data_IF_927034939503
#
_entry.id   IF_927034939503
#
_cell.length_a   1.000
_cell.length_b   1.000
_cell.length_c   1.000
_cell.angle_alpha   90.00
_cell.angle_beta   90.00
_cell.angle_gamma   90.00
#
_symmetry.space_group_name_H-M   'P 1'
#
loop_
_entity.id
_entity.type
_entity.pdbx_description
1 polymer ?
#
# COMPACT_ATOMS: atom_id res chain seq x y z
N UNK A 1 -14.03 -13.63 -34.19
CA UNK A 1 -15.14 -13.27 -33.57
C UNK A 1 -15.97 -11.87 -33.41
N UNK A 2 -16.59 -11.14 -34.25
CA UNK A 2 -16.88 -10.45 -34.01
C UNK A 2 -17.82 -10.30 -33.27
N UNK A 3 -18.18 -10.61 -31.92
CA UNK A 3 -19.85 -10.47 -31.37
C UNK A 3 -19.16 -10.08 -29.95
N UNK A 4 -20.17 -9.16 -29.25
CA UNK A 4 -19.84 -8.50 -27.76
C UNK A 4 -19.61 -9.70 -26.74
N UNK A 5 -18.44 -9.58 -26.07
CA UNK A 5 -18.02 -10.38 -25.27
C UNK A 5 -18.90 -10.55 -23.80
N UNK A 6 -18.96 -11.66 -22.98
CA UNK A 6 -19.69 -11.33 -21.63
C UNK A 6 -20.05 -10.10 -20.76
N UNK A 7 -18.17 -9.56 -20.81
CA UNK A 7 -17.85 -8.58 -20.19
C UNK A 7 -18.41 -7.34 -20.90
N UNK A 8 -17.96 -6.86 -22.00
CA UNK A 8 -19.04 -5.53 -22.56
C UNK A 8 -20.18 -5.85 -22.47
N UNK A 9 -20.82 -6.90 -22.21
CA UNK A 9 -22.64 -6.99 -22.91
C UNK A 9 -23.26 -6.38 -21.25
N UNK A 10 -22.39 -7.23 -20.64
CA UNK A 10 -22.31 -6.91 -19.28
C UNK A 10 -22.76 -5.13 -18.50
N UNK A 11 -21.38 -4.67 -18.69
CA UNK A 11 -20.90 -3.59 -18.61
C UNK A 11 -21.83 -2.46 -19.54
N UNK A 12 -22.32 -2.39 -20.40
CA UNK A 12 -23.09 -2.16 -21.37
C UNK A 12 -24.61 -2.08 -21.39
N UNK A 13 -24.90 -2.85 -20.47
CA UNK A 13 -26.55 -3.09 -20.18
C UNK A 13 -26.88 -2.05 -20.19
N UNK A 14 -26.56 -0.62 -19.54
CA UNK A 14 -27.36 0.19 -19.57
C UNK A 14 -28.83 0.53 -18.26
N UNK A 15 -28.17 -0.50 -17.49
CA UNK A 15 -29.10 -0.83 -16.26
C UNK A 15 -29.58 0.42 -15.17
N UNK A 16 -30.64 0.71 -15.02
CA UNK A 16 -31.07 1.32 -13.95
C UNK A 16 -30.18 1.50 -12.33
N UNK A 17 -29.43 2.21 -12.43
CA UNK A 17 -29.19 1.76 -10.85
C UNK A 17 -29.67 1.93 -9.42
N UNK A 18 -31.01 2.40 -9.98
CA UNK A 18 -31.96 1.99 -8.71
C UNK A 18 -32.77 1.40 -8.82
N UNK A 19 -32.70 0.86 -9.75
CA UNK A 19 -33.73 -0.55 -9.83
C UNK A 19 -33.29 -2.11 -9.24
N UNK A 20 -33.84 -2.34 -8.09
CA UNK A 20 -33.20 -3.25 -7.58
C UNK A 20 -33.52 -5.07 -8.33
N UNK A 21 -34.12 -5.07 -9.00
CA UNK A 21 -34.31 -6.64 -9.31
C UNK A 21 -33.28 -6.07 -10.69
N UNK A 22 -33.19 -5.24 -11.41
CA UNK A 22 -32.39 -5.00 -12.60
C UNK A 22 -30.50 -5.05 -12.11
N UNK A 23 -30.42 -4.44 -11.29
CA UNK A 23 -29.52 -4.99 -10.54
C UNK A 23 -28.92 -5.80 -9.62
N UNK A 24 -30.09 -6.88 -9.12
CA UNK A 24 -29.52 -8.13 -9.30
C UNK A 24 -29.07 -8.97 -10.00
N UNK A 25 -29.70 -8.67 -11.15
CA UNK A 25 -29.14 -9.48 -12.63
C UNK A 25 -28.15 -9.31 -13.06
N UNK A 26 -27.63 -7.22 -12.66
CA UNK A 26 -26.58 -6.94 -12.80
C UNK A 26 -25.39 -7.49 -12.57
N UNK A 27 -25.72 -7.74 -11.25
CA UNK A 27 -24.74 -8.49 -10.41
C UNK A 27 -24.27 -9.96 -10.49
N UNK A 28 -25.30 -10.25 -10.83
CA UNK A 28 -25.23 -12.11 -11.24
C UNK A 28 -24.66 -12.28 -12.35
N UNK A 29 -25.28 -11.81 -13.50
CA UNK A 29 -24.52 -11.70 -14.70
C UNK A 29 -22.65 -11.49 -14.81
N UNK A 30 -22.23 -10.05 -14.10
CA UNK A 30 -21.35 -9.68 -13.72
C UNK A 30 -20.40 -10.78 -13.00
N UNK A 31 -21.03 -11.43 -11.47
CA UNK A 31 -20.54 -12.53 -11.30
C UNK A 31 -20.11 -13.82 -12.16
N UNK A 32 -20.97 -14.04 -13.10
CA UNK A 32 -20.78 -14.84 -13.95
C UNK A 32 -19.84 -14.74 -14.97
N UNK A 33 -19.50 -13.54 -15.53
CA UNK A 33 -18.43 -13.06 -16.75
C UNK A 33 -16.78 -13.02 -15.62
N UNK A 34 -16.90 -13.24 -13.90
CA UNK A 34 -15.71 -13.76 -13.67
C UNK A 34 -15.55 -12.45 -12.96
N UNK A 35 -16.26 -10.87 -13.08
CA UNK A 35 -15.93 -9.89 -12.49
C UNK A 35 -15.93 -10.18 -10.90
N UNK A 36 -15.05 -9.31 -10.25
CA UNK A 36 -15.15 -9.26 -8.50
C UNK A 36 -15.38 -7.76 -8.35
N UNK A 37 -16.77 -7.92 -8.24
CA UNK A 37 -16.91 -6.55 -8.31
C UNK A 37 -17.55 -6.00 -6.38
N UNK A 38 -17.12 -4.59 -6.57
CA UNK A 38 -16.98 -3.69 -4.87
C UNK A 38 -18.42 -2.45 -5.07
N UNK A 39 -19.36 -2.77 -4.07
CA UNK A 39 -19.97 -1.71 -3.98
C UNK A 39 -19.18 -0.26 -3.50
N UNK A 40 -19.61 0.79 -4.02
CA UNK A 40 -18.94 2.63 -3.33
C UNK A 40 -20.47 3.49 -3.45
N UNK A 41 -19.69 3.91 -2.48
CA UNK A 41 -20.47 5.15 -1.69
C UNK A 41 -20.95 5.85 -2.53
N UNK A 42 -22.51 6.32 -2.56
CA UNK A 42 -23.43 7.54 -3.47
C UNK A 42 -22.67 8.44 -3.35
N UNK A 43 -22.34 8.87 -4.94
CA UNK A 43 -21.55 10.11 -5.94
C UNK A 43 -20.18 10.31 -5.15
N UNK A 44 -19.37 9.27 -4.94
CA UNK A 44 -17.82 9.10 -4.38
C UNK A 44 -17.01 8.31 -5.29
N UNK A 45 -15.65 8.41 -4.95
CA UNK A 45 -15.07 6.83 -5.83
C UNK A 45 -14.17 6.08 -3.97
N UNK A 46 -15.66 6.19 -2.92
CA UNK A 46 -15.33 5.36 -1.81
C UNK A 46 -15.60 4.33 -1.57
N UNK A 47 -14.98 2.87 -1.45
CA UNK A 47 -15.56 1.82 -1.16
C UNK A 47 -16.41 1.92 -0.04
N UNK A 48 -18.11 1.35 -0.46
CA UNK A 48 -18.97 0.80 1.02
C UNK A 48 -18.22 -0.08 1.63
N UNK A 49 -18.85 -0.07 2.83
CA UNK A 49 -18.92 -1.36 3.70
C UNK A 49 -20.53 -1.96 3.72
N UNK A 50 -21.26 -2.43 2.72
CA UNK A 50 -22.47 -3.28 2.75
C UNK A 50 -22.39 -4.35 3.43
N UNK A 51 -21.46 -4.97 4.79
CA UNK A 51 -21.84 -5.68 5.64
C UNK A 51 -22.63 -5.34 6.74
N UNK A 52 -23.75 -6.21 7.23
CA UNK A 52 -24.77 -5.90 8.91
C UNK A 52 -23.70 -5.55 9.40
N UNK A 53 -24.29 -4.26 10.71
CA UNK A 53 -23.21 -3.96 11.68
C UNK A 53 -23.13 -5.85 12.47
N UNK A 54 -24.00 -6.55 12.64
CA UNK A 54 -23.53 -8.18 13.40
C UNK A 54 -22.64 -8.91 12.13
N UNK A 55 -22.75 -8.73 11.05
CA UNK A 55 -21.84 -9.17 10.27
C UNK A 55 -20.29 -8.74 9.95
N UNK A 56 -20.11 -7.43 10.32
CA UNK A 56 -19.12 -6.38 10.77
C UNK A 56 -18.45 -6.72 12.09
N UNK A 57 -19.33 -6.78 13.05
CA UNK A 57 -18.80 -7.37 14.46
C UNK A 57 -18.26 -9.04 14.73
N UNK A 58 -18.91 -9.73 13.80
CA UNK A 58 -18.38 -11.39 13.41
C UNK A 58 -17.24 -11.23 12.75
N UNK A 59 -17.06 -10.81 12.13
CA UNK A 59 -15.57 -10.72 11.12
C UNK A 59 -14.86 -10.01 11.68
N UNK A 60 -15.04 -8.70 12.77
CA UNK A 60 -14.17 -8.54 13.06
C UNK A 60 -13.63 -9.35 14.83
N UNK A 61 -14.39 -9.92 15.28
CA UNK A 61 -14.21 -11.02 16.34
C UNK A 61 -13.41 -12.12 15.94
N UNK A 62 -13.74 -12.48 14.30
CA UNK A 62 -12.69 -13.70 13.58
C UNK A 62 -11.30 -13.81 13.76
N UNK A 63 -10.85 -11.84 13.18
CA UNK A 63 -9.65 -11.26 12.92
C UNK A 63 -9.54 -10.95 14.12
N UNK A 64 -9.95 -10.79 15.40
CA UNK A 64 -8.71 -10.65 16.84
C UNK A 64 -8.65 -12.03 16.68
N UNK A 65 -9.26 -12.76 17.00
CA UNK A 65 -9.63 -14.51 17.40
C UNK A 65 -8.01 -14.83 16.46
N UNK A 66 -8.26 -14.90 15.39
CA UNK A 66 -6.95 -15.28 14.93
C UNK A 66 -5.69 -14.70 14.85
N UNK A 67 -5.26 -13.27 15.15
CA UNK A 67 -4.53 -12.22 15.43
C UNK A 67 -4.11 -13.20 16.99
N UNK A 68 -4.78 -13.10 18.04
CA UNK A 68 -4.61 -13.61 19.32
C UNK A 68 -3.73 -15.16 18.80
N UNK A 69 -4.75 -16.18 18.14
CA UNK A 69 -3.71 -17.33 17.91
C UNK A 69 -2.57 -17.37 17.27
N UNK A 70 -1.99 -16.42 16.72
CA UNK A 70 -1.01 -15.91 16.10
C UNK A 70 0.25 -15.14 16.75
N UNK A 71 -0.42 -14.98 17.93
CA UNK A 71 0.99 -14.38 19.20
C UNK A 71 0.63 -12.92 18.77
N UNK A 72 -0.34 -11.97 17.92
CA UNK A 72 -0.16 -10.67 18.08
C UNK A 72 -0.39 -9.89 19.27
N UNK A 73 0.96 -8.70 19.67
CA UNK A 73 0.71 -8.07 20.95
C UNK A 73 -0.67 -7.14 21.21
N UNK A 74 -1.15 -6.38 19.56
CA UNK A 74 -1.80 -5.37 19.52
C UNK A 74 -3.04 -6.62 19.04
N UNK A 75 -3.24 -7.71 19.27
CA UNK A 75 -4.88 -8.35 18.60
C UNK A 75 -5.94 -7.88 18.83
N UNK A 76 -6.68 -6.94 19.95
CA UNK A 76 -7.53 -6.62 20.02
C UNK A 76 -7.92 -4.93 19.31
N UNK A 77 -7.03 -4.62 18.85
CA UNK A 77 -7.54 -3.52 17.92
C UNK A 77 -7.25 -4.06 16.58
N UNK A 78 -7.38 -5.68 16.21
CA UNK A 78 -7.50 -5.62 14.59
C UNK A 78 -9.06 -5.75 14.51
N UNK A 79 -8.71 -5.33 13.56
CA UNK A 79 -10.12 -5.53 12.46
C UNK A 79 -10.17 -6.14 11.19
N UNK A 80 -11.36 -6.59 10.84
CA UNK A 80 -11.59 -7.16 9.79
C UNK A 80 -11.17 -6.78 8.34
N UNK A 81 -10.28 -7.33 7.42
CA UNK A 81 -10.45 -6.48 5.93
C UNK A 81 -12.05 -5.90 5.83
N UNK A 82 -11.79 -4.90 5.03
CA UNK A 82 -12.79 -3.47 4.21
C UNK A 82 -12.02 -3.42 3.12
N UNK A 83 -13.09 -2.44 2.69
CA UNK A 83 -12.91 -1.44 1.43
C UNK A 83 -12.85 -2.58 0.34
N UNK A 84 -11.99 -2.00 -0.21
CA UNK A 84 -11.13 -3.63 -1.49
C UNK A 84 -11.59 -4.73 -1.49
N UNK A 85 -11.13 -5.20 0.08
CA UNK A 85 -11.02 -6.61 -0.05
C UNK A 85 -12.17 -6.95 0.47
N UNK A 86 -13.53 -6.31 0.50
CA UNK A 86 -14.79 -6.82 0.49
C UNK A 86 -15.25 -7.15 -0.95
N UNK A 87 -14.13 -7.02 -2.04
CA UNK A 87 -14.68 -7.04 -3.74
C UNK A 87 -14.79 -8.78 -4.07
N UNK A 88 -15.85 -8.78 -4.55
CA UNK A 88 -16.19 -10.58 -5.14
C UNK A 88 -17.04 -10.47 -5.92
N UNK A 89 -16.53 -11.79 -6.81
CA UNK A 89 -17.48 -12.74 -7.84
C UNK A 89 -18.52 -13.90 -7.40
N UNK A 90 -18.90 -13.95 -5.62
CA UNK A 90 -19.94 -14.78 -4.98
C UNK A 90 -20.95 -13.98 -5.33
N UNK A 91 -22.18 -14.13 -6.09
CA UNK A 91 -23.55 -13.89 -6.26
C UNK A 91 -24.15 -13.36 -4.82
N UNK A 92 -24.26 -14.63 -3.97
CA UNK A 92 -25.18 -14.44 -2.87
C UNK A 92 -24.15 -13.10 -1.96
N UNK A 93 -22.92 -13.48 -1.66
CA UNK A 93 -22.47 -12.46 -1.33
C UNK A 93 -22.65 -10.90 -1.98
N UNK A 94 -22.93 -10.64 -3.13
CA UNK A 94 -23.30 -9.38 -3.78
C UNK A 94 -24.50 -9.42 -3.40
N UNK A 95 -25.49 -10.41 -3.62
CA UNK A 95 -27.39 -9.87 -3.66
C UNK A 95 -27.06 -9.62 -2.05
N UNK A 96 -26.24 -9.72 -0.84
CA UNK A 96 -26.64 -9.79 0.34
C UNK A 96 -26.13 -8.59 0.44
N UNK A 97 -25.18 -8.08 0.06
CA UNK A 97 -24.44 -6.69 0.15
C UNK A 97 -25.06 -5.74 -0.61
N UNK A 98 -25.95 -6.12 -1.52
CA UNK A 98 -26.93 -5.03 -2.73
C UNK A 98 -28.61 -4.53 -1.22
N UNK A 99 -28.59 -5.94 -1.11
CA UNK A 99 -29.93 -5.73 0.11
C UNK A 99 -29.82 -4.70 1.32
N UNK A 100 -28.13 -4.30 1.75
CA UNK A 100 -27.96 -3.86 2.98
C UNK A 100 -27.57 -2.59 2.02
N UNK A 101 -27.08 -2.23 1.15
CA UNK A 101 -26.46 -0.73 0.50
C UNK A 101 -28.14 -0.27 0.25
N UNK A 102 -28.76 -1.04 -0.35
CA UNK A 102 -30.25 -0.34 -0.48
C UNK A 102 -30.97 0.27 0.78
N UNK A 103 -30.67 -0.78 1.66
CA UNK A 103 -30.78 -0.20 3.50
C UNK A 103 -30.03 0.92 3.57
N UNK A 104 -29.07 1.14 3.41
CA UNK A 104 -28.00 2.51 4.03
C UNK A 104 -28.18 3.46 3.34
N UNK A 105 -28.40 3.49 1.89
CA UNK A 105 -28.66 4.63 0.96
C UNK A 105 -30.05 4.43 0.19
N UNK A 106 -30.58 4.46 1.10
CA UNK A 106 -32.44 4.27 0.37
C UNK A 106 -32.28 5.50 -0.74
N UNK A 107 -32.95 5.07 -1.77
CA UNK A 107 -33.23 5.90 -3.13
C UNK A 107 -32.30 6.34 -3.63
N UNK A 108 -30.92 6.03 -3.30
CA UNK A 108 -29.53 6.57 -4.09
C UNK A 108 -29.17 5.37 -4.98
N UNK A 109 -28.36 5.95 -6.01
CA UNK A 109 -27.84 4.91 -7.31
C UNK A 109 -26.95 4.13 -6.64
N UNK A 110 -27.20 2.76 -6.57
CA UNK A 110 -26.04 1.81 -6.64
C UNK A 110 -24.54 2.03 -7.61
N UNK A 111 -23.62 2.17 -6.58
CA UNK A 111 -22.53 2.35 -7.87
C UNK A 111 -21.11 1.58 -7.49
N UNK A 112 -20.88 0.97 -8.30
CA UNK A 112 -19.87 -0.01 -8.81
C UNK A 112 -18.70 0.14 -9.02
N UNK A 113 -17.64 -0.94 -8.41
CA UNK A 113 -15.90 -0.95 -9.52
C UNK A 113 -15.69 -2.04 -9.54
N UNK A 114 -15.01 -2.47 -10.14
CA UNK A 114 -14.68 -3.97 -10.48
C UNK A 114 -12.67 -3.85 -9.79
N UNK A 115 -13.01 -4.74 -8.78
CA UNK A 115 -11.21 -5.03 -8.69
C UNK A 115 -10.90 -6.21 -9.83
N UNK A 116 -9.80 -5.36 -10.16
CA UNK A 116 -8.88 -5.83 -11.44
C UNK A 116 -8.21 -6.75 -11.89
N UNK A 117 -7.39 -7.91 -10.12
CA UNK A 117 -6.93 -8.76 -10.26
C UNK A 117 -7.67 -10.12 -10.12
N UNK A 118 -8.77 -9.78 -9.25
CA UNK A 118 -9.59 -11.04 -8.80
C UNK A 118 -11.20 -10.84 -10.21
N UNK A 119 -10.63 -9.98 -11.10
CA UNK A 119 -11.39 -9.96 -12.11
C UNK A 119 -10.12 -10.81 -13.72
N UNK A 120 -9.27 -10.73 -13.08
CA UNK A 120 -8.53 -11.01 -14.33
C UNK A 120 -8.34 -10.08 -15.71
N UNK A 121 -8.29 -8.73 -15.33
CA UNK A 121 -8.12 -8.14 -15.91
C UNK A 121 -6.78 -7.08 -15.95
N UNK A 122 -6.60 -6.22 -16.87
CA UNK A 122 -5.63 -5.07 -16.38
C UNK A 122 -5.94 -4.12 -17.18
N UNK A 123 -6.37 -2.42 -16.50
CA UNK A 123 -6.82 -1.42 -17.12
C UNK A 123 -5.92 -1.03 -16.95
N UNK A 124 -5.57 -0.11 -18.36
CA UNK A 124 -4.88 0.87 -18.54
C UNK A 124 -5.72 2.54 -18.23
N UNK A 125 -5.66 3.31 -16.83
CA UNK A 125 -6.49 4.36 -16.64
C UNK A 125 -6.28 5.78 -17.10
N UNK A 126 -6.75 6.44 -17.85
CA UNK A 126 -6.45 7.74 -18.96
C UNK A 126 -7.84 8.60 -17.87
N UNK A 127 -7.53 9.25 -16.81
CA UNK A 127 -8.70 10.37 -16.74
C UNK A 127 -8.65 11.62 -17.53
N UNK A 128 -7.60 11.89 -18.34
CA UNK A 128 -7.73 13.01 -19.39
C UNK A 128 -7.91 12.80 -20.45
N UNK A 129 -8.21 13.66 -21.67
CA UNK A 129 -7.63 13.53 -22.84
C UNK A 129 -6.10 13.48 -23.10
N UNK A 130 -5.21 14.15 -22.50
CA UNK A 130 -3.37 13.85 -22.73
C UNK A 130 -3.41 12.43 -22.05
N UNK A 131 -3.32 11.88 -21.47
CA UNK A 131 -3.37 10.70 -20.78
C UNK A 131 -3.89 9.68 -22.01
N UNK A 132 -4.94 9.46 -22.40
CA UNK A 132 -5.52 9.13 -23.53
C UNK A 132 -4.67 9.09 -24.49
N UNK A 133 -4.68 10.68 -25.24
CA UNK A 133 -3.31 10.27 -26.35
C UNK A 133 -1.96 9.51 -26.20
N UNK A 134 -1.15 9.87 -25.61
CA UNK A 134 -0.21 9.29 -25.01
C UNK A 134 -0.26 7.96 -24.36
N UNK A 135 -1.16 7.36 -24.34
CA UNK A 135 -1.21 5.90 -23.91
C UNK A 135 -1.28 5.72 -25.69
N UNK A 136 -2.87 5.97 -26.51
CA UNK A 136 -2.63 5.41 -27.63
C UNK A 136 -1.88 5.16 -28.61
N UNK A 137 -1.09 6.85 -28.92
CA UNK A 137 0.63 7.05 -29.23
C UNK A 137 1.44 5.65 -28.59
N UNK A 138 1.79 5.30 -27.55
CA UNK A 138 2.32 4.19 -26.79
C UNK A 138 2.46 3.04 -27.33
N UNK A 139 0.26 2.66 -27.34
CA UNK A 139 -0.15 1.35 -27.98
C UNK A 139 -0.02 1.16 -29.67
N UNK A 140 0.35 2.14 -30.44
CA UNK A 140 0.16 2.24 -31.27
C UNK A 140 -1.21 2.17 -32.22
N UNK A 141 -2.14 2.33 -31.35
CA UNK A 141 -3.65 2.10 -31.66
C UNK A 141 -4.40 3.59 -32.07
N UNK A 142 -4.44 4.47 -32.43
CA UNK A 142 -4.91 5.47 -31.97
C UNK A 142 -6.70 5.74 -32.22
N UNK A 143 -7.18 4.88 -33.15
CA UNK A 143 -8.73 5.16 -33.26
C UNK A 143 -9.56 4.06 -32.38
N UNK A 144 -8.75 3.19 -31.60
CA UNK A 144 -9.16 2.47 -30.11
C UNK A 144 -9.97 3.47 -29.60
N UNK A 145 -11.40 3.49 -29.24
CA UNK A 145 -12.23 3.21 -28.08
C UNK A 145 -11.29 3.46 -26.84
N UNK A 146 -11.67 3.69 -25.42
CA UNK A 146 -11.38 3.33 -24.42
C UNK A 146 -12.74 2.27 -24.32
N UNK A 147 -13.04 1.51 -23.53
CA UNK A 147 -14.06 0.58 -23.17
C UNK A 147 -14.94 1.30 -22.37
N UNK A 148 -14.50 2.08 -20.67
CA UNK A 148 -14.60 2.61 -20.49
C UNK A 148 -14.91 3.84 -20.54
N UNK A 149 -16.03 5.51 -20.73
CA UNK A 149 -15.29 6.83 -20.72
C UNK A 149 -15.49 7.14 -19.46
N UNK A 150 -15.11 8.13 -18.83
CA UNK A 150 -14.49 8.27 -17.60
C UNK A 150 -15.59 9.73 -18.00
N UNK A 151 -15.80 10.25 -16.66
CA UNK A 151 -16.11 11.74 -16.20
C UNK A 151 -15.26 12.92 -16.67
N UNK A 152 -14.31 12.69 -16.66
CA UNK A 152 -13.02 13.75 -16.96
C UNK A 152 -12.33 13.58 -18.71
N UNK A 153 -13.36 12.93 -19.24
CA UNK A 153 -12.98 13.37 -20.87
C UNK A 153 -11.94 12.21 -21.59
N UNK A 154 -11.20 11.25 -20.64
CA UNK A 154 -10.34 10.34 -20.66
C UNK A 154 -11.41 9.12 -21.06
N UNK A 155 -10.65 7.95 -20.57
CA UNK A 155 -11.31 6.91 -20.96
C UNK A 155 -10.29 5.38 -19.85
N UNK A 156 -11.02 4.23 -19.64
CA UNK A 156 -9.92 3.20 -18.99
C UNK A 156 -10.23 2.23 -19.97
N UNK A 157 -9.92 1.61 -20.74
CA UNK A 157 -9.12 0.62 -21.29
C UNK A 157 -8.88 -0.49 -20.47
N UNK A 158 -9.88 -1.77 -21.08
CA UNK A 158 -9.51 -3.22 -20.36
C UNK A 158 -9.11 -3.83 -21.16
N UNK A 159 -8.27 -5.14 -20.67
CA UNK A 159 -7.71 -6.08 -21.05
C UNK A 159 -7.69 -7.46 -20.39
N UNK A 160 -7.77 -8.74 -20.82
CA UNK A 160 -8.04 -9.61 -20.46
C UNK A 160 -6.83 -10.00 -20.54
N UNK A 161 -6.35 -10.70 -18.60
CA UNK A 161 -5.18 -11.58 -19.14
C UNK A 161 -5.18 -12.98 -19.73
N UNK A 162 -4.66 -13.16 -20.73
CA UNK A 162 -4.87 -14.57 -21.78
C UNK A 162 -4.90 -15.74 -20.96
N UNK A 163 -5.64 -16.75 -20.88
CA UNK A 163 -5.07 -18.09 -20.22
C UNK A 163 -3.82 -18.90 -19.77
N UNK A 164 -3.55 -19.34 -18.57
CA UNK A 164 -2.20 -19.46 -18.70
C UNK A 164 -1.24 -18.59 -17.74
N UNK A 165 -1.93 -17.35 -18.48
CA UNK A 165 -0.51 -16.03 -17.52
C UNK A 165 -1.49 -15.82 -16.37
N UNK A 166 0.07 -15.60 -15.32
CA UNK A 166 -0.20 -15.62 -14.17
C UNK A 166 0.36 -14.21 -13.56
N UNK A 167 0.05 -12.83 -13.42
CA UNK A 167 0.71 -11.85 -13.26
C UNK A 167 1.09 -11.33 -11.62
N UNK A 168 2.41 -10.70 -11.34
CA UNK A 168 2.66 -10.66 -10.10
C UNK A 168 2.06 -9.98 -9.12
N UNK A 169 1.98 -10.14 -8.06
CA UNK A 169 1.09 -9.85 -7.09
C UNK A 169 1.71 -8.77 -5.94
N UNK A 170 3.00 -9.04 -6.18
CA UNK A 170 3.63 -7.99 -5.15
C UNK A 170 3.56 -6.53 -5.58
N UNK A 171 2.79 -5.92 -6.70
CA UNK A 171 2.90 -4.96 -7.14
C UNK A 171 1.42 -5.12 -7.53
N UNK A 172 1.18 -4.13 -7.75
CA UNK A 172 -0.74 -4.16 -8.75
C UNK A 172 -1.20 -3.21 -9.25
N UNK A 173 0.00 -1.75 -9.47
CA UNK A 173 -0.14 -0.70 -10.36
C UNK A 173 1.60 -0.19 -10.45
N UNK A 174 1.48 0.50 -11.67
CA UNK A 174 2.67 1.00 -12.42
C UNK A 174 2.11 2.56 -13.14
N UNK A 175 2.69 3.52 -13.07
CA UNK A 175 2.24 4.89 -14.13
C UNK A 175 3.56 4.92 -15.25
N UNK A 176 3.09 5.04 -16.24
CA UNK A 176 4.00 4.85 -17.61
C UNK A 176 3.80 6.24 -17.93
N UNK A 177 4.83 6.96 -18.92
CA UNK A 177 4.83 8.03 -19.16
C UNK A 177 5.49 8.51 -18.19
N UNK A 178 5.28 10.24 -18.63
CA UNK A 178 6.51 11.54 -17.87
C UNK A 178 5.25 12.53 -18.25
N UNK A 179 5.36 13.65 -17.10
CA UNK A 179 4.28 14.14 -17.15
C UNK A 179 2.87 14.18 -16.75
N UNK A 180 2.37 15.43 -17.75
CA UNK A 180 0.52 15.38 -17.80
C UNK A 180 0.18 14.33 -18.74
N UNK A 181 1.43 13.67 -19.38
CA UNK A 181 0.81 12.54 -20.39
C UNK A 181 1.10 11.04 -19.05
N UNK A 182 1.44 11.25 -18.53
CA UNK A 182 1.74 9.81 -17.52
C UNK A 182 0.33 9.22 -17.00
N UNK A 183 0.00 7.85 -17.31
CA UNK A 183 -1.27 7.34 -17.20
C UNK A 183 -0.90 5.97 -16.31
N UNK A 184 -1.53 5.44 -15.78
CA UNK A 184 -1.96 4.29 -14.39
C UNK A 184 -2.21 3.38 -15.41
N UNK A 185 -1.59 1.76 -14.81
CA UNK A 185 -1.57 0.69 -15.13
C UNK A 185 -2.22 -0.18 -13.94
N UNK A 186 -3.41 -1.15 -14.03
CA UNK A 186 -3.23 -1.50 -12.62
C UNK A 186 -4.24 -2.56 -13.07
N UNK A 187 -3.48 -4.07 -12.22
CA UNK A 187 -3.56 -5.26 -12.42
C UNK A 187 -3.86 -6.06 -10.99
N UNK A 188 -3.62 -5.30 -10.02
CA UNK A 188 -3.82 -6.77 -8.64
C UNK A 188 -4.24 -5.62 -7.85
N UNK A 189 -5.24 -5.96 -6.76
CA UNK A 189 -5.82 -5.24 -5.39
C UNK A 189 -5.84 -3.32 -6.21
N UNK A 190 -6.07 -3.33 -7.29
CA UNK A 190 -6.98 -2.09 -7.57
C UNK A 190 -8.42 -2.33 -8.25
N UNK A 191 -9.17 -1.35 -7.92
CA UNK A 191 -10.42 -0.67 -8.25
C UNK A 191 -10.67 0.12 -9.60
N UNK A 192 -11.37 0.10 -10.02
CA UNK A 192 -11.77 0.76 -11.30
C UNK A 192 -13.57 1.55 -11.17
N UNK A 193 -14.32 2.38 -11.16
CA UNK A 193 -15.25 1.97 -10.79
C UNK A 193 -15.80 1.78 -12.67
N UNK A 194 -16.98 1.35 -12.66
CA UNK A 194 -18.08 0.84 -14.03
C UNK A 194 -19.07 1.61 -13.52
N UNK A 195 -19.79 1.03 -15.19
CA UNK A 195 -21.42 1.89 -15.43
C UNK A 195 -22.05 0.42 -14.46
N UNK A 196 -23.24 0.99 -13.70
CA UNK A 196 -23.89 1.99 -13.97
C UNK A 196 -23.08 3.31 -13.24
N UNK A 197 -22.39 3.00 -12.46
CA UNK A 197 -22.04 3.84 -11.79
C UNK A 197 -21.85 5.94 -11.72
N UNK A 198 -22.53 6.62 -11.35
CA UNK A 198 -22.30 7.98 -10.95
C UNK A 198 -21.69 8.63 -9.59
N UNK A 199 -20.74 9.49 -10.37
CA UNK A 199 -20.04 10.22 -9.35
C UNK A 199 -20.19 12.03 -9.88
N UNK A 200 -20.58 12.66 -8.79
CA UNK A 200 -21.02 13.74 -9.35
C UNK A 200 -21.91 14.26 -10.08
N UNK A 201 -22.82 13.10 -10.48
CA UNK A 201 -23.93 13.79 -11.33
C UNK A 201 -23.31 13.23 -12.66
N UNK A 202 -22.10 12.75 -13.14
CA UNK A 202 -21.41 12.13 -14.41
C UNK A 202 -21.23 10.23 -14.24
N UNK A 203 -22.42 10.13 -15.69
CA UNK A 203 -21.86 8.23 -15.66
C UNK A 203 -20.72 7.82 -15.68
N UNK A 204 -20.35 6.59 -15.49
CA UNK A 204 -19.18 6.00 -16.29
C UNK A 204 -20.32 5.26 -17.00
N UNK A 205 -19.75 5.24 -18.41
CA UNK A 205 -20.43 4.60 -19.82
C UNK A 205 -19.72 3.48 -20.65
N UNK A 206 -20.25 2.46 -20.60
CA UNK A 206 -19.43 1.36 -21.93
C UNK A 206 -19.51 1.83 -22.75
N UNK A 207 -18.46 2.32 -23.57
CA UNK A 207 -17.98 2.33 -25.31
C UNK A 207 -17.76 1.72 -26.13
N UNK A 208 -16.70 1.24 -25.82
CA UNK A 208 -15.38 0.32 -26.51
C UNK A 208 -15.94 -1.68 -26.06
N UNK A 209 -15.05 -2.20 -26.27
CA UNK A 209 -15.13 -3.70 -25.46
C UNK A 209 -13.46 -3.83 -24.99
N UNK A 210 -13.45 -4.97 -24.07
CA UNK A 210 -11.87 -5.53 -23.77
C UNK A 210 -11.50 -5.92 -24.99
N UNK A 211 -9.94 -6.13 -24.79
CA UNK A 211 -8.89 -6.95 -25.80
C UNK A 211 -7.92 -7.71 -25.10
N UNK A 212 -7.58 -8.59 -25.58
CA UNK A 212 -6.75 -9.51 -25.00
C UNK A 212 -5.54 -8.69 -25.12
N UNK A 213 -4.53 -8.84 -23.47
CA UNK A 213 -2.99 -7.95 -22.97
C UNK A 213 -2.76 -8.07 -24.33
N UNK A 214 -1.73 -7.12 -24.87
CA UNK A 214 -0.54 -7.34 -25.85
C UNK A 214 0.82 -7.65 -24.81
N UNK A 215 1.46 -8.76 -25.65
CA UNK A 215 2.70 -8.99 -24.98
C UNK A 215 3.77 -7.70 -24.42
N UNK A 216 4.01 -7.05 -25.07
CA UNK A 216 4.68 -5.57 -24.37
C UNK A 216 3.99 -5.15 -23.12
N UNK A 217 2.34 -5.08 -23.07
CA UNK A 217 1.95 -4.84 -21.91
C UNK A 217 2.59 -5.67 -20.86
N UNK A 218 2.17 -7.41 -20.72
CA UNK A 218 2.34 -8.04 -19.65
C UNK A 218 3.91 -8.10 -19.44
N UNK A 219 4.88 -7.90 -20.49
CA UNK A 219 6.34 -7.68 -20.09
C UNK A 219 6.55 -6.54 -18.99
N UNK A 220 5.90 -5.69 -19.56
CA UNK A 220 6.21 -4.50 -18.51
C UNK A 220 5.95 -4.67 -17.07
N UNK A 221 4.40 -5.45 -17.03
CA UNK A 221 3.98 -5.65 -16.04
C UNK A 221 5.12 -6.83 -15.04
N UNK A 222 5.54 -8.09 -15.47
CA UNK A 222 6.06 -9.23 -15.04
C UNK A 222 7.64 -7.95 -14.70
N UNK A 223 8.07 -7.23 -15.71
CA UNK A 223 9.29 -6.77 -15.27
C UNK A 223 9.28 -5.87 -14.12
N UNK A 224 8.56 -5.13 -14.11
CA UNK A 224 8.02 -4.00 -12.78
C UNK A 224 7.82 -5.03 -11.42
N UNK A 225 6.79 -5.97 -11.43
CA UNK A 225 6.85 -7.40 -10.68
C UNK A 225 8.50 -7.92 -10.06
N UNK A 226 9.46 -8.18 -10.78
CA UNK A 226 10.37 -8.65 -10.53
C UNK A 226 11.15 -7.74 -10.07
N UNK A 227 11.52 -6.21 -10.11
CA UNK A 227 12.18 -5.23 -10.11
C UNK A 227 11.79 -4.99 -8.21
N UNK A 228 10.38 -4.54 -8.11
CA UNK A 228 9.62 -4.68 -6.96
C UNK A 228 9.97 -5.84 -6.07
N UNK A 229 10.03 -7.36 -6.22
CA UNK A 229 10.77 -8.36 -5.73
C UNK A 229 11.86 -7.92 -5.33
N UNK A 230 12.86 -7.94 -6.21
CA UNK A 230 14.57 -7.89 -5.67
C UNK A 230 14.46 -6.74 -5.38
N UNK A 231 14.03 -5.50 -5.33
CA UNK A 231 14.19 -4.18 -3.94
C UNK A 231 13.95 -4.82 -2.58
N UNK A 232 12.76 -5.49 -2.28
CA UNK A 232 12.34 -6.22 -0.77
C UNK A 232 13.18 -7.06 -0.70
N UNK A 233 14.09 -8.08 -1.55
CA UNK A 233 15.09 -9.09 -1.07
C UNK A 233 15.82 -7.98 -0.70
N UNK A 234 16.28 -6.96 -1.27
CA UNK A 234 17.29 -6.38 -0.76
C UNK A 234 17.36 -5.27 0.61
N UNK A 235 16.29 -4.91 0.75
CA UNK A 235 15.33 -4.25 1.97
C UNK A 235 15.23 -5.06 3.25
N UNK A 236 14.87 -6.44 3.03
CA UNK A 236 14.93 -7.54 3.82
C UNK A 236 16.63 -8.07 4.43
N UNK A 237 17.71 -7.76 3.57
CA UNK A 237 18.72 -7.97 3.42
C UNK A 237 19.50 -7.04 4.13
N UNK A 238 19.41 -5.98 4.14
CA UNK A 238 19.85 -4.87 4.78
C UNK A 238 19.20 -4.53 6.24
N UNK A 239 17.84 -4.75 6.49
CA UNK A 239 17.08 -4.93 7.78
C UNK A 239 18.06 -6.10 8.42
N UNK A 240 17.99 -7.40 7.80
CA UNK A 240 18.69 -8.52 8.31
C UNK A 240 20.79 -7.95 8.85
N UNK A 241 21.03 -7.24 7.80
CA UNK A 241 22.75 -6.74 8.24
C UNK A 241 22.34 -5.60 9.43
N UNK A 242 21.39 -4.76 9.44
CA UNK A 242 21.27 -3.94 10.40
C UNK A 242 20.91 -4.57 11.96
N UNK A 243 20.02 -5.18 11.60
CA UNK A 243 19.88 -5.73 13.13
C UNK A 243 21.08 -6.71 13.56
N UNK A 244 22.01 -7.45 12.95
CA UNK A 244 23.16 -8.54 12.89
C UNK A 244 24.08 -7.11 13.61
N UNK A 245 24.25 -6.13 13.27
CA UNK A 245 25.35 -5.18 13.80
C UNK A 245 25.06 -4.23 14.64
N UNK A 246 23.47 -4.10 14.86
CA UNK A 246 22.59 -3.57 16.14
C UNK A 246 23.18 -4.54 17.66
N UNK A 247 22.88 -6.10 17.42
CA UNK A 247 23.51 -6.77 18.13
C UNK A 247 24.69 -6.53 18.64
N UNK A 248 25.26 -6.53 17.74
CA UNK A 248 26.90 -6.55 17.82
C UNK A 248 27.40 -4.82 18.62
N UNK A 249 26.41 -4.37 18.48
CA UNK A 249 26.91 -2.97 18.88
C UNK A 249 26.09 -2.31 20.17
N UNK A 250 25.86 -2.59 21.71
CA UNK A 250 25.77 -2.32 22.44
C UNK A 250 25.55 -0.77 22.58
N UNK A 251 24.34 0.10 22.99
CA UNK A 251 23.85 1.93 23.46
C UNK A 251 25.82 1.85 23.80
N UNK A 252 26.13 1.39 25.11
CA UNK A 252 27.31 1.67 25.32
C UNK A 252 28.76 2.10 24.48
N UNK A 253 28.63 1.21 23.38
CA UNK A 253 29.69 1.22 22.52
C UNK A 253 29.39 2.93 21.50
N UNK A 254 28.49 3.65 21.76
CA UNK A 254 27.80 5.07 20.86
C UNK A 254 28.02 6.20 22.09
N UNK A 255 27.22 5.92 23.01
CA UNK A 255 27.15 6.84 23.96
C UNK A 255 28.47 6.83 24.70
N UNK A 256 29.20 6.31 25.45
CA UNK A 256 30.21 6.45 26.42
C UNK A 256 31.50 7.66 25.31
N UNK A 257 31.62 7.15 24.22
CA UNK A 257 32.96 7.62 23.20
C UNK A 257 31.95 9.55 23.11
N UNK A 258 31.27 9.31 23.45
CA UNK A 258 30.05 11.01 23.21
C UNK A 258 30.41 11.43 24.52
N UNK A 259 30.86 11.24 25.32
CA UNK A 259 30.74 11.84 27.07
C UNK A 259 29.94 11.16 27.75
N UNK A 260 28.58 10.52 27.51
CA UNK A 260 27.41 10.35 28.33
C UNK A 260 28.16 8.81 28.99
N UNK A 261 27.53 8.83 30.35
CA UNK A 261 27.44 7.89 31.78
C UNK A 261 26.28 7.67 31.93
N UNK A 262 26.05 5.92 31.92
CA UNK A 262 25.48 5.29 32.45
C UNK A 262 24.79 5.61 33.86
N UNK A 263 23.56 5.78 34.24
CA UNK A 263 22.87 5.52 35.01
C UNK A 263 22.32 4.43 36.21
N UNK A 264 22.98 4.38 37.12
CA UNK A 264 22.81 2.66 38.28
C UNK A 264 21.55 2.41 37.96
N UNK A 265 21.07 3.33 37.99
CA UNK A 265 18.91 2.71 37.74
C UNK A 265 18.37 2.59 37.00
N UNK A 266 18.19 1.67 36.23
CA UNK A 266 17.55 1.59 34.87
C UNK A 266 15.84 2.03 34.35
N UNK A 267 15.57 2.08 33.61
CA UNK A 267 14.37 2.67 33.66
C UNK A 267 13.18 1.17 33.97
N UNK A 268 12.16 1.97 34.31
CA UNK A 268 10.96 1.19 34.34
C UNK A 268 10.61 -0.31 33.64
N UNK A 269 11.06 0.02 32.29
CA UNK A 269 11.27 -0.96 31.17
C UNK A 269 12.38 -1.80 32.00
N UNK A 270 13.15 -2.24 32.11
CA UNK A 270 14.72 -2.50 32.54
C UNK A 270 15.94 -1.82 32.26
N UNK A 271 15.52 -1.49 30.73
CA UNK A 271 16.68 -0.65 30.13
C UNK A 271 17.56 0.62 30.65
N UNK A 272 18.66 0.64 29.84
CA UNK A 272 19.07 1.26 30.47
C UNK A 272 18.96 3.18 30.59
N UNK A 273 19.13 3.84 31.56
CA UNK A 273 19.53 5.42 31.41
C UNK A 273 20.39 6.30 31.37
N UNK A 274 20.59 6.49 30.47
CA UNK A 274 22.06 7.40 30.18
C UNK A 274 21.76 8.73 30.39
N UNK A 275 22.87 9.59 30.87
CA UNK A 275 23.01 10.94 31.40
C UNK A 275 23.45 11.80 29.99
N UNK A 276 23.42 12.65 29.80
CA UNK A 276 24.32 13.59 28.73
C UNK A 276 25.34 14.53 28.92
N UNK A 277 26.08 14.20 27.82
CA UNK A 277 27.36 15.38 28.68
C UNK A 277 26.99 16.55 28.61
N UNK A 278 28.08 17.83 29.62
CA UNK A 278 27.82 19.04 29.19
C UNK A 278 26.90 19.36 30.63
N UNK A 279 26.53 20.94 30.67
CA UNK A 279 25.64 21.41 31.65
C UNK A 279 23.99 21.05 31.85
N UNK A 280 23.48 19.78 32.74
CA UNK A 280 21.92 19.39 32.44
C UNK A 280 21.14 19.78 33.58
N UNK A 281 19.79 20.15 33.80
CA UNK A 281 19.08 19.68 34.93
C UNK A 281 18.81 18.71 35.66
N UNK A 282 18.96 17.75 35.07
CA UNK A 282 18.77 16.40 35.98
C UNK A 282 20.17 15.47 35.23
N UNK A 283 20.10 14.09 36.11
CA UNK A 283 20.77 13.62 36.52
C UNK A 283 20.16 12.15 35.68
N UNK A 284 19.56 11.92 34.36
CA UNK A 284 19.15 11.44 33.59
C UNK A 284 18.64 11.63 32.29
N UNK A 285 19.10 11.89 31.10
CA UNK A 285 18.71 12.10 30.06
C UNK A 285 18.31 11.36 28.91
N UNK A 286 18.27 9.95 28.94
CA UNK A 286 17.67 9.55 27.47
C UNK A 286 17.62 7.74 28.11
N UNK A 287 16.62 6.66 27.76
CA UNK A 287 16.65 5.76 27.87
C UNK A 287 16.88 4.95 26.59
N UNK A 288 17.96 4.26 26.71
CA UNK A 288 18.47 3.46 25.25
C UNK A 288 18.17 1.89 25.29
N UNK A 289 16.68 1.80 24.90
CA UNK A 289 16.22 0.73 24.75
C UNK A 289 17.28 -0.28 24.15
N UNK A 290 16.90 -1.62 24.11
CA UNK A 290 17.91 -2.70 24.11
C UNK A 290 16.79 -4.17 23.79
N UNK A 291 17.18 -5.49 23.67
CA UNK A 291 16.31 -6.81 23.35
C UNK A 291 15.73 -6.97 24.96
N UNK A 292 16.41 -6.52 26.02
CA UNK A 292 15.54 -6.81 27.35
C UNK A 292 14.84 -6.02 27.92
N UNK A 293 13.54 -5.07 26.65
CA UNK A 293 12.73 -4.00 26.94
C UNK A 293 11.98 -4.72 27.03
N UNK A 294 10.91 -4.48 28.34
CA UNK A 294 9.51 -4.92 28.66
C UNK A 294 8.14 -4.16 28.06
N UNK A 295 9.05 -3.03 27.36
CA UNK A 295 7.60 -2.16 26.63
C UNK A 295 6.81 -2.85 25.53
N UNK A 296 7.59 -3.84 24.91
CA UNK A 296 6.74 -4.70 23.67
C UNK A 296 6.63 -4.09 22.72
N UNK A 297 6.55 -2.59 22.87
CA UNK A 297 6.38 -1.66 21.62
C UNK A 297 7.79 -1.26 20.47
N UNK A 298 8.91 -2.04 21.12
CA UNK A 298 10.11 -1.53 20.35
C UNK A 298 10.47 -3.41 19.25
N UNK A 299 11.25 -2.74 18.41
CA UNK A 299 11.89 -4.22 17.71
C UNK A 299 12.91 -4.97 18.80
N UNK A 300 13.08 -5.47 18.89
CA UNK A 300 13.61 -6.82 20.35
C UNK A 300 15.51 -6.77 20.09
N UNK A 301 15.69 -6.33 18.83
CA UNK A 301 16.73 -6.46 18.24
C UNK A 301 17.36 -5.24 17.89
N UNK A 302 16.94 -3.95 17.46
CA UNK A 302 17.84 -2.57 17.16
C UNK A 302 16.30 -1.45 17.70
N UNK A 303 16.07 -2.04 19.22
CA UNK A 303 15.80 -1.20 19.84
C UNK A 303 16.27 0.93 20.26
N UNK A 304 15.46 1.47 20.11
CA UNK A 304 15.89 2.91 19.73
C UNK A 304 16.37 3.51 21.22
N UNK A 305 17.06 4.51 21.26
CA UNK A 305 16.98 5.36 22.20
C UNK A 305 16.20 6.60 22.27
N UNK A 306 15.60 6.74 23.28
CA UNK A 306 14.61 7.87 23.47
C UNK A 306 15.51 8.67 24.15
N UNK A 307 15.39 9.83 23.76
CA UNK A 307 15.95 11.13 23.92
C UNK A 307 14.85 12.07 25.01
N UNK A 308 14.85 12.25 26.16
CA UNK A 308 13.73 13.40 26.62
C UNK A 308 13.82 14.16 28.04
N UNK A 309 15.47 14.69 27.77
CA UNK A 309 16.32 15.96 28.41
C UNK A 309 16.27 16.62 26.95
N UNK A 310 16.22 18.52 27.25
CA UNK A 310 16.55 19.00 26.67
C UNK A 310 18.47 19.84 26.57
N UNK A 311 18.77 20.15 25.44
CA UNK A 311 20.27 20.46 25.76
C UNK A 311 21.22 19.03 26.31
N UNK A 312 21.19 18.42 25.17
CA UNK A 312 22.04 16.96 25.17
C UNK A 312 23.47 17.17 24.73
N UNK A 313 23.77 17.89 24.21
CA UNK A 313 24.87 18.41 23.74
C UNK A 313 25.15 17.60 22.08
N UNK A 314 25.95 18.21 20.89
CA UNK A 314 26.44 17.19 19.68
C UNK A 314 26.79 15.97 19.79
N UNK A 315 26.19 15.02 19.22
CA UNK A 315 25.97 15.33 17.54
C UNK A 315 24.15 15.12 17.75
N UNK A 316 23.80 14.73 18.75
CA UNK A 316 21.99 14.20 18.80
C UNK A 316 21.27 15.63 18.90
N UNK A 317 22.19 16.62 19.17
CA UNK A 317 20.94 18.31 19.25
C UNK A 317 21.22 18.58 17.72
N UNK A 318 22.00 18.34 16.87
CA UNK A 318 21.84 18.68 15.31
C UNK A 318 20.71 17.37 14.60
N UNK A 319 20.86 16.14 14.79
CA UNK A 319 19.79 15.05 14.85
C UNK A 319 18.64 15.54 15.06
N UNK A 320 17.98 15.97 16.51
CA UNK A 320 16.68 16.65 16.69
C UNK A 320 16.34 17.93 16.58
N UNK A 321 17.53 18.74 15.59
CA UNK A 321 16.60 19.57 15.21
C UNK A 321 16.59 19.51 14.06
N UNK A 322 16.99 19.07 13.14
CA UNK A 322 16.56 18.58 11.76
C UNK A 322 15.98 17.58 11.48
N UNK A 323 15.72 17.04 12.37
CA UNK A 323 14.33 15.53 12.25
C UNK A 323 12.83 16.13 12.65
N UNK A 324 13.11 16.94 13.66
CA UNK A 324 11.92 16.75 15.03
C UNK A 324 11.74 16.02 15.53
N UNK A 325 12.27 14.89 16.19
CA UNK A 325 12.07 13.89 16.91
C UNK A 325 13.32 13.78 17.99
N UNK A 326 12.61 13.10 18.98
CA UNK A 326 14.01 12.75 20.11
C UNK A 326 13.81 11.56 20.13
N UNK A 327 13.65 10.47 19.44
CA UNK A 327 13.87 8.87 19.46
C UNK A 327 14.70 8.89 17.66
N UNK A 328 15.41 7.91 18.42
CA UNK A 328 16.63 7.19 17.21
C UNK A 328 17.25 6.05 17.04
N UNK A 329 17.29 5.41 15.81
CA UNK A 329 17.99 4.18 15.88
C UNK A 329 19.33 3.97 16.34
N UNK A 330 20.19 2.69 16.52
CA UNK A 330 21.44 2.69 16.80
C UNK A 330 21.96 2.97 15.48
N UNK A 331 21.88 3.05 14.38
CA UNK A 331 22.38 3.37 12.84
C UNK A 331 22.22 5.05 12.85
N UNK A 332 21.24 5.71 13.12
CA UNK A 332 20.96 6.90 12.72
C UNK A 332 21.93 7.63 13.87
N UNK A 333 22.18 7.20 15.02
CA UNK A 333 23.14 7.86 16.40
C UNK A 333 24.68 7.38 15.85
N UNK A 334 25.12 6.57 15.09
CA UNK A 334 26.34 6.19 14.61
C UNK A 334 26.54 7.68 13.27
N UNK A 335 25.56 7.26 12.68
CA UNK A 335 25.57 7.99 11.38
C UNK A 335 26.20 9.38 11.84
N UNK A 336 25.18 9.75 13.19
CA UNK A 336 25.17 11.24 13.26
C UNK A 336 27.06 11.51 14.29
N UNK A 337 27.13 10.97 14.88
CA UNK A 337 28.36 10.69 15.60
C UNK A 337 29.60 10.73 14.81
N UNK A 338 29.66 9.75 13.65
CA UNK A 338 31.08 9.21 12.94
C UNK A 338 30.94 9.58 11.45
N UNK A 339 29.96 10.41 10.95
CA UNK A 339 29.59 10.19 9.66
C UNK A 339 28.87 11.47 9.34
N UNK A 340 28.95 11.99 9.93
CA UNK A 340 28.15 13.75 9.64
C UNK A 340 26.95 13.88 9.02
N UNK A 341 26.25 12.85 9.48
CA UNK A 341 24.72 12.52 9.34
C UNK A 341 24.87 11.86 7.98
N UNK A 342 26.06 11.37 7.41
CA UNK A 342 25.87 10.95 5.84
C UNK A 342 25.71 9.53 6.11
N UNK A 343 23.79 9.01 5.88
CA UNK A 343 23.69 7.49 6.00
C UNK A 343 23.92 6.72 5.17
N UNK A 344 24.75 7.06 3.55
CA UNK A 344 25.07 6.51 2.69
C UNK A 344 26.35 5.97 2.82
N UNK A 345 26.92 7.09 3.60
CA UNK A 345 28.74 6.66 3.71
C UNK A 345 28.61 5.97 4.83
N UNK A 346 27.91 6.16 5.64
CA UNK A 346 27.65 5.34 7.14
C UNK A 346 27.12 3.57 6.87
N UNK A 347 26.19 3.49 5.96
CA UNK A 347 26.10 2.36 5.61
C UNK A 347 27.26 1.71 4.67
N UNK A 348 27.60 2.34 4.28
CA UNK A 348 28.83 1.92 3.25
C UNK A 348 29.91 1.21 4.12
N UNK A 349 30.43 2.12 4.91
CA UNK A 349 31.17 1.94 5.95
C UNK A 349 30.91 1.02 7.03
N UNK A 350 30.10 0.45 7.24
CA UNK A 350 29.59 -0.36 8.65
C UNK A 350 29.42 -1.64 7.68
N UNK A 351 29.69 -1.69 6.11
CA UNK A 351 29.43 -3.09 5.36
C UNK A 351 27.65 -3.54 5.63
N UNK A 352 27.04 -2.62 5.78
CA UNK A 352 25.56 -3.26 5.79
C UNK A 352 24.84 -3.59 4.97
N UNK A 353 25.67 -3.25 3.48
CA UNK A 353 24.65 -3.93 2.22
C UNK A 353 25.64 -5.39 2.26
N UNK A 354 24.87 -6.00 1.41
CA UNK A 354 25.14 -7.34 1.42
C UNK A 354 25.92 -7.54 0.28
N UNK A 355 27.21 -8.25 0.12
CA UNK A 355 27.89 -8.50 -0.86
C UNK A 355 27.33 -9.25 -2.62
N UNK A 356 26.27 -8.16 -3.06
CA UNK A 356 25.76 -8.73 -4.12
C UNK A 356 26.34 -7.28 -5.06
N UNK A 357 26.19 -7.93 -6.29
CA UNK A 357 26.61 -6.47 -7.46
C UNK A 357 25.26 -6.43 -7.48
N UNK A 358 24.89 -5.21 -7.10
CA UNK A 358 23.72 -4.35 -7.58
C UNK A 358 24.18 -3.46 -8.29
N UNK A 359 23.52 -3.43 -9.92
CA UNK A 359 23.64 -2.34 -10.56
C UNK A 359 22.95 -1.18 -9.63
N UNK A 360 23.61 -0.20 -9.50
CA UNK A 360 23.24 0.98 -8.89
C UNK A 360 22.58 1.90 -9.39
N UNK A 361 21.96 1.94 -11.02
CA UNK A 361 21.27 2.81 -11.68
C UNK A 361 19.92 3.23 -11.00
N UNK A 362 19.36 2.61 -9.52
CA UNK A 362 18.08 2.54 -8.91
C UNK A 362 18.41 3.02 -7.61
N UNK A 363 19.38 3.86 -6.92
CA UNK A 363 19.15 4.25 -5.24
C UNK A 363 19.13 5.66 -5.10
N UNK A 364 19.16 6.52 -6.05
CA UNK A 364 19.61 7.95 -6.11
C UNK A 364 18.62 8.60 -5.36
N UNK A 365 17.52 7.95 -5.05
CA UNK A 365 16.33 9.02 -5.02
C UNK A 365 15.91 8.68 -2.97
N UNK A 366 16.56 8.18 -2.25
CA UNK A 366 16.49 8.08 -0.42
C UNK A 366 17.22 9.52 0.24
N UNK A 367 17.51 10.01 -0.29
CA UNK A 367 18.25 11.22 0.36
C UNK A 367 16.97 12.07 0.87
#
# INVERSE_FOLDING_TARGET
MLGATRLTAVLGSGVDPTDREAMRNYLREGASAGLSLLFVQPSTKVPADPRTVRSRNRANKAAREAAQAAGRGDWRKVRAPAGLALATAKDRTLLAYLDQYFHDYPGQPVNLAVEVGGSRLIVVDCDTPQQRAAFLGMAEAPDVPPTIVTPGGGGHFYFTVPEGIELPRTAGAMTLGHGEGAFAVLWDRRYVLVPPSIVDGRRYEALGREYPAPDWLIEKIIERGHARHERRIAEDHFAEGVDLWAEMTPWSMILEPLGWTRVARPDSCGCDVWTAPGERRTARSATAHDSGCSLGRYTEINAPLHIWSHFVGEPFERYIDERGTYTLSKLQAVTYADFDGDTAWAVSQLELLPDVEIDFAGVAALG
#
